data_IF_384542096882
#
_entry.id   IF_384542096882
#
_cell.length_a   1.000
_cell.length_b   1.000
_cell.length_c   1.000
_cell.angle_alpha   90.00
_cell.angle_beta   90.00
_cell.angle_gamma   90.00
#
_symmetry.space_group_name_H-M   'P 1'
#
loop_
_entity.id
_entity.type
_entity.pdbx_description
1 polymer ?
#
# COMPACT_ATOMS: atom_id res chain seq x y z
N UNK A 1 9.72 4.39 -12.20
CA UNK A 1 9.99 3.01 -11.95
C UNK A 1 8.95 2.46 -11.54
N UNK A 2 8.86 1.44 -11.68
CA UNK A 2 7.65 0.32 -11.48
C UNK A 2 8.02 -0.99 -11.61
N UNK A 3 7.97 -1.79 -9.99
CA UNK A 3 8.71 -2.99 -9.76
C UNK A 3 7.79 -3.30 -8.69
N UNK A 4 7.44 -5.11 -9.37
CA UNK A 4 6.75 -5.92 -8.41
C UNK A 4 7.45 -7.17 -7.46
N UNK A 5 7.82 -7.19 -6.47
CA UNK A 5 8.31 -8.25 -6.00
C UNK A 5 7.38 -8.73 -5.17
N UNK A 6 8.24 -10.45 -4.73
CA UNK A 6 7.16 -11.00 -4.05
C UNK A 6 7.77 -11.25 -2.34
N UNK A 7 6.92 -11.15 -1.54
CA UNK A 7 7.80 -11.08 -0.41
C UNK A 7 7.78 -12.39 0.40
N UNK A 8 8.47 -12.13 1.30
CA UNK A 8 8.48 -13.65 2.12
C UNK A 8 7.09 -14.08 2.77
N UNK A 9 6.54 -15.07 2.52
CA UNK A 9 5.56 -15.24 3.81
C UNK A 9 5.82 -14.98 5.11
N UNK A 10 6.82 -15.12 5.81
CA UNK A 10 7.07 -15.05 7.37
C UNK A 10 6.62 -13.58 7.23
N UNK A 11 7.05 -12.38 6.48
CA UNK A 11 7.37 -11.18 6.97
C UNK A 11 5.90 -10.64 6.66
N UNK A 12 5.05 -11.30 5.54
CA UNK A 12 3.62 -11.34 6.08
C UNK A 12 2.66 -11.55 7.02
N UNK A 13 3.15 -12.58 8.04
CA UNK A 13 2.84 -13.21 9.00
C UNK A 13 3.40 -11.83 10.00
N UNK A 14 4.71 -11.51 9.61
CA UNK A 14 4.70 -10.41 11.06
C UNK A 14 4.09 -9.30 11.01
N UNK A 15 4.00 -8.87 9.82
CA UNK A 15 2.86 -7.70 9.60
C UNK A 15 1.39 -7.61 10.60
N UNK A 16 0.82 -9.04 10.03
CA UNK A 16 -0.44 -9.41 10.38
C UNK A 16 -0.61 -9.52 11.93
N UNK A 17 0.67 -10.28 12.22
CA UNK A 17 0.61 -10.12 13.98
C UNK A 17 0.67 -8.67 14.42
N UNK A 18 1.61 -7.76 13.67
CA UNK A 18 1.38 -6.39 14.45
C UNK A 18 -0.17 -5.63 14.45
N UNK A 19 -0.30 -5.76 13.11
CA UNK A 19 -2.03 -5.20 12.84
C UNK A 19 -2.80 -5.56 13.74
N UNK A 20 -2.95 -6.94 13.98
CA UNK A 20 -3.73 -7.66 14.81
C UNK A 20 -3.81 -7.41 16.25
N UNK A 21 -2.53 -6.48 16.82
CA UNK A 21 -2.31 -6.40 18.42
C UNK A 21 -2.37 -4.94 18.33
N UNK A 22 -2.91 -4.34 17.89
CA UNK A 22 -3.10 -3.01 17.65
C UNK A 22 -4.19 -2.23 16.91
N UNK A 23 -5.07 -1.63 17.58
CA UNK A 23 -6.28 -0.94 17.61
C UNK A 23 -6.68 0.36 16.73
N UNK A 24 -6.91 0.64 15.39
CA UNK A 24 -7.25 1.59 14.63
C UNK A 24 -8.39 2.47 14.64
N UNK A 25 -8.31 3.81 14.11
CA UNK A 25 -9.26 4.42 13.83
C UNK A 25 -9.69 4.49 12.75
N UNK A 26 -10.61 5.35 11.82
CA UNK A 26 -11.30 4.90 10.76
C UNK A 26 -10.40 6.71 10.38
N UNK A 27 -9.56 6.97 9.94
CA UNK A 27 -8.88 7.92 9.28
C UNK A 27 -9.39 8.16 6.71
N UNK A 28 -10.30 7.62 6.99
CA UNK A 28 -10.32 7.30 5.09
C UNK A 28 -11.40 8.50 4.31
N UNK A 29 -12.37 9.41 5.60
CA UNK A 29 -12.50 10.60 5.21
C UNK A 29 -12.09 11.14 4.63
N UNK A 30 -12.36 12.09 3.26
CA UNK A 30 -11.14 12.88 2.86
C UNK A 30 -9.93 11.92 2.13
N UNK A 31 -10.54 11.16 1.90
CA UNK A 31 -9.02 10.27 1.01
C UNK A 31 -9.55 9.89 -0.21
N UNK A 32 -8.92 9.11 -0.86
CA UNK A 32 -8.72 8.62 -2.12
C UNK A 32 -10.00 7.36 -1.75
N UNK A 33 -10.27 6.90 -0.86
CA UNK A 33 -10.52 5.41 -0.21
C UNK A 33 -12.01 5.57 -0.20
N UNK A 34 -12.44 4.88 -0.77
CA UNK A 34 -14.23 4.83 -0.88
C UNK A 34 -14.90 3.36 -0.51
N UNK A 35 -15.75 3.29 0.65
CA UNK A 35 -16.34 2.05 1.26
C UNK A 35 -14.91 1.39 1.09
N UNK A 36 -14.22 1.52 2.52
CA UNK A 36 -12.96 1.28 3.18
C UNK A 36 -12.38 1.78 4.23
N UNK A 37 -11.67 1.06 5.33
CA UNK A 37 -11.24 1.46 6.43
C UNK A 37 -10.01 2.29 6.10
N UNK A 38 -9.72 3.19 6.43
CA UNK A 38 -7.81 3.35 6.31
C UNK A 38 -7.22 3.75 7.67
N UNK A 39 -6.26 3.90 8.21
CA UNK A 39 -5.63 4.34 8.95
C UNK A 39 -5.00 6.04 8.69
N UNK A 40 -4.44 6.53 10.00
CA UNK A 40 -3.91 7.49 9.75
C UNK A 40 -2.12 6.68 9.76
N UNK A 41 -1.00 7.34 9.79
CA UNK A 41 0.13 6.91 9.26
C UNK A 41 0.32 6.33 10.88
N UNK A 42 0.68 4.98 10.24
CA UNK A 42 1.02 4.38 11.23
C UNK A 42 2.49 3.45 11.22
N UNK A 43 3.34 4.37 10.93
CA UNK A 43 4.86 3.57 10.72
C UNK A 43 5.20 3.35 11.88
N UNK A 44 5.19 3.93 13.06
CA UNK A 44 5.71 3.77 14.26
C UNK A 44 5.36 2.70 14.75
N UNK A 45 4.73 1.91 14.52
CA UNK A 45 4.25 0.20 14.91
C UNK A 45 5.34 -0.61 14.12
N UNK A 46 6.18 -0.35 13.15
CA UNK A 46 6.89 -1.21 12.75
C UNK A 46 8.57 -0.72 13.04
N UNK A 47 8.50 -2.29 13.83
CA UNK A 47 10.51 -2.36 13.71
C UNK A 47 11.23 -1.66 12.56
N UNK A 48 12.71 -1.44 12.73
CA UNK A 48 13.43 -0.88 11.75
C UNK A 48 13.78 -2.39 10.74
N UNK A 49 13.81 -3.19 11.20
CA UNK A 49 14.17 -4.32 11.13
C UNK A 49 12.75 -5.04 10.27
N UNK A 50 11.75 -4.86 10.13
CA UNK A 50 10.86 -5.23 9.57
C UNK A 50 10.48 -4.07 8.37
N UNK A 51 10.82 -3.10 8.08
CA UNK A 51 10.67 -2.38 7.61
C UNK A 51 11.58 -2.59 6.61
N UNK A 52 12.79 -3.11 6.55
CA UNK A 52 13.99 -3.43 5.64
C UNK A 52 13.63 -4.71 5.24
N UNK A 53 12.48 -5.68 5.72
CA UNK A 53 12.38 -6.69 5.29
C UNK A 53 11.16 -6.16 4.13
N UNK A 54 10.47 -5.52 4.62
CA UNK A 54 9.06 -5.12 3.71
C UNK A 54 9.61 -4.50 2.69
N UNK A 55 10.15 -3.81 2.49
CA UNK A 55 10.85 -2.50 1.08
C UNK A 55 12.31 -2.79 1.26
N UNK A 56 12.58 -4.03 0.37
CA UNK A 56 14.01 -4.63 0.30
C UNK A 56 14.89 -3.97 -0.86
N UNK A 57 14.73 -2.29 -0.94
CA UNK A 57 15.14 -1.64 -2.06
C UNK A 57 16.09 -0.72 -1.53
N UNK A 58 17.58 -0.97 -2.20
CA UNK A 58 18.59 0.05 -1.61
C UNK A 58 17.88 1.53 -0.91
N UNK A 59 17.94 0.93 0.24
CA UNK A 59 17.80 2.02 1.76
C UNK A 59 16.42 2.36 1.56
N UNK A 60 15.27 2.14 0.61
CA UNK A 60 14.49 3.47 0.89
C UNK A 60 13.18 2.85 1.70
N UNK A 61 13.64 1.57 2.48
CA UNK A 61 13.24 1.53 4.18
C UNK A 61 13.09 2.35 5.27
N UNK A 62 15.07 3.14 4.89
CA UNK A 62 15.17 4.36 5.77
C UNK A 62 14.43 5.34 4.85
N UNK A 63 13.53 5.86 3.76
CA UNK A 63 13.56 6.59 3.38
C UNK A 63 11.80 7.16 3.26
N UNK A 64 11.11 5.86 3.95
CA UNK A 64 10.17 5.46 4.02
C UNK A 64 9.13 6.54 5.18
N UNK A 65 8.48 7.00 5.09
CA UNK A 65 8.09 8.39 5.93
C UNK A 65 6.40 8.04 6.18
N UNK A 66 6.05 7.49 5.72
CA UNK A 66 4.53 7.10 5.99
C UNK A 66 3.96 5.87 5.69
N UNK A 67 3.33 5.32 6.42
CA UNK A 67 2.49 3.65 6.07
C UNK A 67 1.26 4.08 6.15
N UNK A 68 0.21 3.52 5.86
CA UNK A 68 -1.54 3.61 6.05
C UNK A 68 -1.77 1.95 6.06
N UNK A 69 -2.45 1.49 6.54
CA UNK A 69 -3.57 0.21 6.36
C UNK A 69 -4.59 0.60 5.93
N UNK A 70 -5.23 -0.04 4.61
CA UNK A 70 -6.32 -0.16 4.02
C UNK A 70 -7.35 -1.26 4.08
N UNK A 71 -8.08 -1.34 4.58
CA UNK A 71 -9.01 -2.66 4.71
C UNK A 71 -10.39 -2.43 3.48
N UNK A 72 -10.79 -2.45 2.55
CA UNK A 72 -11.83 -2.38 1.74
C UNK A 72 -12.78 -3.21 2.06
N UNK A 73 -13.70 -2.51 1.78
CA UNK A 73 -15.38 -3.38 2.50
C UNK A 73 -15.67 -3.75 1.03
N UNK A 74 -16.82 -4.40 0.88
CA UNK A 74 -17.57 -4.85 -0.31
C UNK A 74 -18.06 -3.53 -0.88
N UNK A 75 -17.88 -3.22 -2.18
CA UNK A 75 -17.59 -2.35 -3.24
C UNK A 75 -16.83 -1.25 -3.19
N UNK A 76 -15.27 -1.67 -2.65
CA UNK A 76 -14.83 -0.58 -1.71
C UNK A 76 -13.74 -0.14 -3.22
N UNK A 77 -13.48 0.87 -3.27
CA UNK A 77 -12.34 1.29 -4.38
C UNK A 77 -11.44 2.42 -4.34
N UNK A 78 -10.33 2.59 -4.63
CA UNK A 78 -10.09 3.77 -4.36
C UNK A 78 -9.69 4.53 -6.08
N UNK A 79 -10.12 5.99 -5.69
CA UNK A 79 -10.00 7.11 -7.04
C UNK A 79 -9.27 7.58 -7.12
N UNK A 80 -8.77 7.69 -8.72
CA UNK A 80 -7.66 8.09 -9.60
C UNK A 80 -7.20 9.23 -8.67
N UNK A 81 -5.73 8.74 -8.56
CA UNK A 81 -4.90 9.74 -8.04
C UNK A 81 -3.13 9.50 -8.31
N UNK A 82 -2.79 10.36 -7.70
CA UNK A 82 -0.79 10.35 -7.71
C UNK A 82 -0.67 11.04 -6.36
N UNK A 83 0.72 11.06 -6.28
CA UNK A 83 1.27 11.48 -5.20
C UNK A 83 2.15 12.75 -5.54
N UNK A 84 2.51 13.49 -6.75
CA UNK A 84 3.20 14.25 -7.37
C UNK A 84 3.94 15.27 -6.34
N UNK A 85 2.82 15.45 -5.26
CA UNK A 85 3.30 16.77 -4.33
C UNK A 85 4.22 16.49 -3.03
N UNK A 86 3.58 15.22 -2.81
CA UNK A 86 4.25 14.97 -1.44
C UNK A 86 5.23 13.23 -1.15
N UNK A 87 5.70 12.96 -2.47
CA UNK A 87 6.81 12.05 -2.12
C UNK A 87 7.03 11.65 -3.59
N UNK A 88 8.03 11.02 -3.69
CA UNK A 88 8.99 10.51 -5.04
C UNK A 88 8.42 9.01 -5.78
N UNK A 89 8.68 8.31 -4.67
CA UNK A 89 7.77 6.83 -5.04
C UNK A 89 6.93 6.72 -3.90
N UNK A 90 6.02 5.81 -4.27
CA UNK A 90 5.08 5.19 -3.56
C UNK A 90 4.98 3.38 -3.59
N UNK A 91 4.11 2.50 -2.63
CA UNK A 91 4.62 1.58 -2.41
C UNK A 91 2.81 0.79 -2.09
N UNK A 92 2.63 -0.53 -2.93
CA UNK A 92 1.24 -1.15 -2.57
C UNK A 92 1.84 -2.49 -1.90
N UNK A 93 1.34 -2.93 -1.22
CA UNK A 93 1.83 -4.44 -0.19
C UNK A 93 0.39 -4.74 -0.11
N UNK A 94 0.14 -5.80 -1.35
CA UNK A 94 -1.15 -6.61 -1.09
C UNK A 94 -0.59 -8.10 0.26
N UNK A 95 -1.96 -7.93 1.28
CA UNK A 95 -1.80 -8.79 2.05
C UNK A 95 -2.44 -9.69 2.23
N UNK A 96 -3.40 -10.13 1.17
CA UNK A 96 -4.19 -10.59 0.87
C UNK A 96 -4.85 -11.25 -0.67
N UNK A 97 -5.50 -12.50 -1.07
CA UNK A 97 -5.35 -12.62 -2.43
C UNK A 97 -6.68 -11.87 -2.43
N UNK A 98 -7.40 -11.20 -3.49
CA UNK A 98 -8.42 -10.72 -3.89
C UNK A 98 -8.68 -9.87 -5.04
N UNK A 99 -9.90 -9.89 -5.45
CA UNK A 99 -10.14 -9.24 -6.80
C UNK A 99 -10.18 -7.17 -6.41
N UNK A 100 -10.24 -7.02 -7.47
CA UNK A 100 -10.53 -4.85 -7.01
C UNK A 100 -9.09 -5.01 -7.76
N UNK A 101 -8.59 -4.65 -9.05
CA UNK A 101 -7.23 -4.70 -9.75
C UNK A 101 -6.70 -3.56 -9.27
N UNK A 102 -5.46 -3.21 -9.14
CA UNK A 102 -4.72 -1.93 -9.08
C UNK A 102 -4.84 -1.55 -10.76
N UNK A 103 -4.94 -0.65 -11.41
CA UNK A 103 -4.68 0.01 -12.58
C UNK A 103 -4.01 1.13 -12.17
N UNK A 104 -2.71 1.00 -12.98
CA UNK A 104 -1.63 2.05 -13.14
C UNK A 104 -1.49 2.23 -14.87
N UNK A 105 -1.97 3.87 -14.87
CA UNK A 105 -2.14 4.65 -16.39
C UNK A 105 -0.88 4.66 -16.84
N UNK A 106 -0.97 5.65 -18.43
CA UNK A 106 0.53 5.33 -18.88
C UNK A 106 1.17 6.04 -17.80
N UNK A 107 2.77 5.91 -18.12
CA UNK A 107 3.36 5.39 -19.32
C UNK A 107 3.85 3.69 -19.07
N UNK A 108 2.73 2.81 -18.12
CA UNK A 108 2.83 2.11 -17.44
C UNK A 108 2.06 0.66 -18.03
N UNK A 109 0.92 1.56 -18.14
CA UNK A 109 -0.40 0.84 -18.76
C UNK A 109 -0.53 -0.91 -17.85
N UNK A 110 -0.95 -0.85 -16.76
CA UNK A 110 -0.76 -2.50 -16.38
C UNK A 110 -2.00 -2.60 -15.29
N UNK A 111 -2.72 -3.61 -15.32
CA UNK A 111 -3.32 -4.11 -14.31
C UNK A 111 -3.04 -4.85 -13.81
N UNK A 112 -2.83 -5.04 -12.12
CA UNK A 112 -2.17 -5.96 -11.00
C UNK A 112 -3.18 -6.12 -10.05
N UNK A 113 -3.28 -7.37 -10.02
CA UNK A 113 -4.26 -8.55 -9.21
C UNK A 113 -3.85 -8.75 -8.23
N UNK A 114 -4.66 -7.86 -7.13
CA UNK A 114 -4.33 -8.45 -5.69
C UNK A 114 -3.82 -9.71 -5.41
N UNK A 115 -2.11 -10.10 -4.63
CA UNK A 115 -1.68 -10.82 -4.98
C UNK A 115 -1.02 -11.07 -3.54
N UNK A 116 -1.33 -11.84 -2.22
CA UNK A 116 -0.79 -11.98 -0.81
C UNK A 116 0.76 -11.65 -1.26
N UNK A 117 1.53 -11.20 -0.92
CA UNK A 117 2.85 -10.80 -0.46
C UNK A 117 3.64 -10.06 -1.63
N UNK A 118 2.62 -9.73 -2.61
CA UNK A 118 2.99 -9.01 -3.74
C UNK A 118 3.30 -7.17 -3.29
N UNK A 119 4.76 -6.73 -3.66
CA UNK A 119 4.80 -5.68 -3.19
C UNK A 119 5.59 -5.12 -4.70
N UNK A 120 4.51 -3.45 -4.77
CA UNK A 120 4.80 -2.76 -5.62
C UNK A 120 5.30 -1.56 -5.38
N UNK A 121 6.49 -0.87 -6.15
CA UNK A 121 7.27 -0.18 -5.85
C UNK A 121 6.90 1.11 -7.02
N UNK A 122 6.48 1.87 -7.18
CA UNK A 122 6.38 2.80 -8.15
C UNK A 122 6.87 4.32 -8.21
N UNK A 123 6.99 5.39 -9.01
CA UNK A 123 7.11 6.67 -9.05
C UNK A 123 5.54 7.36 -8.72
N UNK A 124 5.85 7.89 -8.23
CA UNK A 124 4.56 8.76 -7.24
C UNK A 124 3.79 9.64 -8.01
N UNK A 125 4.27 10.10 -9.54
CA UNK A 125 3.56 10.70 -10.66
C UNK A 125 2.61 10.20 -11.68
N UNK A 126 2.69 8.48 -11.44
CA UNK A 126 2.43 7.28 -11.91
C UNK A 126 0.50 7.62 -11.42
N UNK A 127 -0.13 8.30 -12.30
CA UNK A 127 -2.16 7.82 -12.06
C UNK A 127 -2.22 6.65 -12.07
N UNK A 128 -3.08 6.32 -10.94
CA UNK A 128 -3.40 4.51 -10.51
C UNK A 128 -4.73 5.29 -10.15
N UNK A 129 -5.41 3.54 -9.82
CA UNK A 129 -6.95 3.53 -9.12
C UNK A 129 -6.99 2.17 -9.04
N UNK A 130 -8.36 1.79 -7.43
CA UNK A 130 -8.22 0.49 -7.64
C UNK A 130 -9.28 0.47 -8.18
N UNK A 131 -10.22 -0.87 -8.90
CA UNK A 131 -11.50 -1.35 -9.17
C UNK A 131 -12.04 -1.43 -7.85
N UNK A 132 -13.58 -1.52 -7.86
CA UNK A 132 -14.38 -2.03 -6.99
C UNK A 132 -13.69 -3.69 -6.61
N UNK A 133 -14.13 -3.99 -5.15
CA UNK A 133 -13.55 -5.53 -4.43
C UNK A 133 -14.62 -5.79 -4.32
N UNK A 134 -15.00 -6.97 -4.67
CA UNK A 134 -16.46 -8.46 -4.28
C UNK A 134 -15.86 -8.70 -3.36
N UNK A 135 -14.52 -9.05 -2.58
CA UNK A 135 -14.22 -9.92 -2.12
C UNK A 135 -13.42 -8.89 -0.66
N UNK A 136 -12.87 -9.76 0.72
CA UNK A 136 -11.89 -9.18 1.66
C UNK A 136 -10.83 -8.55 0.96
N UNK A 137 -10.23 -7.19 0.78
CA UNK A 137 -9.12 -6.45 0.29
C UNK A 137 -8.47 -6.15 1.20
N UNK A 138 -7.04 -6.47 1.54
CA UNK A 138 -6.53 -5.54 2.75
C UNK A 138 -4.74 -5.48 1.76
N UNK A 139 -4.08 -4.00 2.89
CA UNK A 139 -3.07 -3.48 1.39
C UNK A 139 -2.98 -2.63 2.72
N UNK A 140 -1.58 -2.46 2.84
CA UNK A 140 -0.62 -1.71 3.01
C UNK A 140 -0.23 -1.19 1.90
N UNK A 141 -0.45 0.84 1.83
CA UNK A 141 0.34 1.40 1.59
C UNK A 141 1.22 2.40 2.09
N UNK A 142 2.46 3.44 1.26
CA UNK A 142 3.09 4.05 1.89
C UNK A 142 3.68 4.99 0.81
N UNK A 143 4.78 5.74 1.36
CA UNK A 143 4.94 6.94 0.68
C UNK A 143 7.09 6.90 1.02
N UNK A 144 7.46 6.70 -0.01
CA UNK A 144 9.19 6.62 0.18
C UNK A 144 9.64 8.23 -0.44
N UNK A 145 10.82 8.88 0.44
CA UNK A 145 11.65 10.38 -0.33
C UNK A 145 10.55 11.36 -0.01
N UNK A 146 10.17 11.93 1.03
CA UNK A 146 9.49 13.30 1.10
C UNK A 146 9.83 14.42 0.19
N UNK A 147 8.66 14.86 -0.72
CA UNK A 147 9.21 16.58 -1.19
C UNK A 147 9.18 17.66 0.02
N UNK A 148 9.79 18.37 -0.31
CA UNK A 148 9.92 19.61 0.63
C UNK A 148 9.40 20.81 -0.33
#
# INVERSE_FOLDING_TARGET
>A
MFEIIKLNSRVIEDIEKILSTNKFEDYSKDTCTVNGFQTNNIIDIFSKDLLKQMIPYQDFSERTFHIHYINYRDHGYQEKHNHITTEKFSFILYLNDSDGDTVFEEPINRKVTPEKGNLIIFSSDILHYANETFKNKRVLVGAIDVLN
#
